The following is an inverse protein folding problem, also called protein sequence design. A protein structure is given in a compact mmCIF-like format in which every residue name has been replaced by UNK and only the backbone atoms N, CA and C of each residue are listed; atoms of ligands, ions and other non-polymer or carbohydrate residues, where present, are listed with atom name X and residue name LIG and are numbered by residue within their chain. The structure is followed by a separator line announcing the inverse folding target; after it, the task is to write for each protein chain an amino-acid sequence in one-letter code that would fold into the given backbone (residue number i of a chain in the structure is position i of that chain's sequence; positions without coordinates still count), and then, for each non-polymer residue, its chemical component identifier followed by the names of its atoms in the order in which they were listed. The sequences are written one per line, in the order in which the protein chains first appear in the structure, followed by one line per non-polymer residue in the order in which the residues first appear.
data_IF_026293858830
#
_entry.id   IF_026293858830
#
_cell.length_a   1.000
_cell.length_b   1.000
_cell.length_c   1.000
_cell.angle_alpha   90.00
_cell.angle_beta   90.00
_cell.angle_gamma   90.00
#
_symmetry.space_group_name_H-M   'P 1'
#
loop_
_entity.id
_entity.type
_entity.pdbx_description
1 polymer ?
#
# COMPACT_ATOMS: atom_id res chain seq x y z
N UNK A 1 -26.75 -18.12 6.98
CA UNK A 1 -26.19 -16.24 5.87
C UNK A 1 -25.87 -15.26 6.91
N UNK A 2 -24.31 -15.65 6.94
CA UNK A 2 -23.68 -14.93 8.11
C UNK A 2 -23.64 -13.64 7.62
N UNK A 3 -23.63 -12.02 8.20
CA UNK A 3 -23.25 -10.60 7.77
C UNK A 3 -21.62 -10.94 8.11
N UNK A 4 -20.87 -10.98 6.90
CA UNK A 4 -19.46 -9.72 7.36
C UNK A 4 -19.93 -8.69 7.82
N UNK A 5 -19.49 -8.10 8.99
CA UNK A 5 -19.42 -6.18 9.15
C UNK A 5 -18.95 -5.50 7.59
N UNK A 6 -20.47 -5.30 6.96
CA UNK A 6 -19.75 -4.06 5.73
C UNK A 6 -19.42 -2.91 6.21
N UNK A 7 -18.17 -2.96 6.99
CA UNK A 7 -18.21 -2.19 7.42
C UNK A 7 -16.32 -1.37 6.11
N UNK A 8 -16.67 -0.74 5.18
CA UNK A 8 -15.44 -0.62 4.42
C UNK A 8 -14.09 -0.02 5.35
N UNK A 9 -12.60 -0.70 5.64
CA UNK A 9 -11.78 0.04 5.96
C UNK A 9 -11.78 0.99 5.75
N UNK A 10 -12.31 2.56 5.83
CA UNK A 10 -12.86 3.64 5.67
C UNK A 10 -11.71 3.91 6.11
N UNK A 11 -10.50 4.18 5.53
CA UNK A 11 -9.06 5.21 6.06
C UNK A 11 -9.40 6.12 5.80
N UNK A 12 -10.49 6.85 6.50
CA UNK A 12 -10.96 8.44 7.12
C UNK A 12 -9.58 8.72 7.40
N UNK A 13 -8.35 8.65 7.13
CA UNK A 13 -6.80 9.67 7.44
C UNK A 13 -7.22 11.06 6.73
N UNK A 14 -8.48 11.52 6.79
CA UNK A 14 -7.92 13.11 6.89
C UNK A 14 -6.91 13.77 8.29
N UNK A 15 -6.13 13.19 8.37
CA UNK A 15 -5.36 13.88 9.35
C UNK A 15 -4.14 14.41 8.26
N UNK A 16 -3.89 16.08 8.65
CA UNK A 16 -2.83 16.28 8.45
C UNK A 16 -1.53 15.73 9.13
N UNK A 17 -0.82 15.01 7.80
CA UNK A 17 0.87 14.67 7.99
C UNK A 17 1.52 15.70 8.67
N UNK A 18 2.23 15.60 9.85
CA UNK A 18 3.27 17.15 10.52
C UNK A 18 4.54 16.70 9.62
N UNK A 19 5.18 17.93 8.95
CA UNK A 19 6.30 18.26 8.12
C UNK A 19 6.84 17.89 8.41
N UNK A 20 7.91 17.31 7.01
CA UNK A 20 9.09 16.88 6.90
C UNK A 20 9.98 17.15 8.08
N UNK A 21 10.61 16.14 8.97
CA UNK A 21 11.85 16.34 9.40
C UNK A 21 13.01 15.58 8.38
N UNK A 22 14.36 16.09 7.84
CA UNK A 22 15.11 15.83 7.42
C UNK A 22 15.42 14.93 8.16
N UNK A 23 15.80 13.02 7.55
CA UNK A 23 16.14 12.23 8.70
C UNK A 23 15.38 11.06 8.87
N UNK A 24 13.75 11.43 8.79
CA UNK A 24 13.11 10.37 8.81
C UNK A 24 12.15 10.29 7.73
N UNK A 25 12.17 8.96 7.29
CA UNK A 25 11.89 8.53 6.30
C UNK A 25 10.66 8.23 6.82
N UNK A 26 9.54 9.47 6.40
CA UNK A 26 7.97 9.69 6.67
C UNK A 26 7.00 8.90 5.39
N UNK A 27 7.05 7.88 5.76
CA UNK A 27 6.43 7.33 4.47
C UNK A 27 5.07 7.80 4.31
N UNK A 28 4.48 8.30 2.81
CA UNK A 28 3.94 9.22 2.36
C UNK A 28 2.45 7.96 2.05
N UNK A 29 1.25 7.95 2.40
CA UNK A 29 0.16 7.51 2.28
C UNK A 29 -0.47 8.61 1.42
N UNK A 30 -0.17 8.49 -0.06
CA UNK A 30 -1.12 9.41 -0.89
C UNK A 30 -2.10 8.67 -1.69
N UNK A 31 -1.99 7.00 -2.10
CA UNK A 31 -2.50 6.28 -3.03
C UNK A 31 -3.87 6.17 -3.06
N UNK A 32 -4.50 6.63 -1.91
CA UNK A 32 -6.06 5.98 -1.26
C UNK A 32 -6.09 4.58 -1.35
N UNK A 33 -4.95 3.45 -1.43
CA UNK A 33 -5.28 2.57 -1.20
C UNK A 33 -4.08 1.83 -0.97
N UNK A 34 -4.06 1.15 0.33
CA UNK A 34 -3.14 0.63 0.93
C UNK A 34 -1.96 -0.20 0.31
N UNK A 35 -2.14 -1.33 -1.03
CA UNK A 35 -1.53 -1.56 -1.82
C UNK A 35 -0.65 -0.70 -3.11
N UNK A 36 -1.22 0.01 -3.30
CA UNK A 36 -1.19 1.08 -3.80
C UNK A 36 0.32 1.82 -3.26
N UNK A 37 -0.21 2.44 -2.16
CA UNK A 37 0.84 3.13 -1.15
C UNK A 37 1.96 1.93 -0.76
N UNK A 38 1.71 0.64 -0.76
CA UNK A 38 2.85 -0.18 -0.98
C UNK A 38 3.41 -0.45 -2.05
N UNK A 39 3.16 -0.36 -3.26
CA UNK A 39 4.05 -0.43 -4.46
C UNK A 39 4.85 0.96 -4.59
N UNK A 40 4.40 2.08 -3.89
CA UNK A 40 4.69 3.67 -3.63
C UNK A 40 6.04 3.16 -2.79
N UNK A 41 6.61 2.76 -2.27
CA UNK A 41 7.49 2.59 -1.63
C UNK A 41 8.96 2.06 -1.97
N UNK A 42 9.11 2.48 -3.47
CA UNK A 42 9.38 2.09 -4.26
C UNK A 42 9.86 3.38 -5.24
N UNK A 43 10.00 5.29 -4.43
CA UNK A 43 9.99 6.11 -5.44
C UNK A 43 11.28 6.25 -6.16
N UNK A 44 11.19 7.32 -7.15
CA UNK A 44 12.44 7.78 -7.64
C UNK A 44 12.56 9.10 -6.91
N UNK A 45 14.11 9.29 -6.71
CA UNK A 45 14.88 9.90 -5.84
C UNK A 45 16.25 10.31 -6.75
N UNK A 46 16.35 11.55 -7.13
CA UNK A 46 17.78 12.03 -8.03
C UNK A 46 17.63 10.95 -9.37
N UNK A 47 16.54 10.76 -9.97
CA UNK A 47 16.84 9.89 -10.71
C UNK A 47 16.78 8.00 -11.03
N UNK A 48 17.03 8.08 -9.55
CA UNK A 48 17.22 6.48 -9.00
C UNK A 48 16.17 5.79 -8.46
N UNK A 49 15.72 4.87 -7.95
CA UNK A 49 14.83 4.49 -7.67
C UNK A 49 15.60 3.77 -5.98
N UNK A 50 14.77 4.00 -5.63
CA UNK A 50 14.96 3.70 -3.88
C UNK A 50 13.80 2.81 -3.30
N UNK A 51 14.73 1.99 -2.81
CA UNK A 51 13.78 1.04 -1.82
C UNK A 51 13.70 1.27 -0.24
N UNK A 52 12.36 2.29 -0.25
CA UNK A 52 12.32 2.46 1.21
C UNK A 52 12.21 1.20 2.33
N UNK A 53 11.45 0.08 2.20
CA UNK A 53 11.68 -1.15 2.51
C UNK A 53 12.78 -2.27 2.38
N UNK A 54 13.94 -1.80 3.01
CA UNK A 54 15.46 -2.80 2.44
C UNK A 54 15.28 -3.93 3.27
N UNK A 55 14.68 -3.96 4.62
CA UNK A 55 14.63 -4.90 5.46
C UNK A 55 13.41 -5.43 6.00
N UNK A 56 13.39 -6.39 6.77
CA UNK A 56 12.27 -6.84 7.25
C UNK A 56 11.14 -5.69 8.44
N UNK A 57 12.55 -5.40 9.37
CA UNK A 57 11.86 -4.05 10.07
C UNK A 57 11.10 -2.78 9.21
N UNK A 58 11.53 -2.79 8.26
CA UNK A 58 11.19 -1.44 7.89
C UNK A 58 9.91 -1.85 7.16
N UNK A 59 9.36 -3.07 7.03
CA UNK A 59 7.98 -3.26 6.33
C UNK A 59 7.21 -3.50 7.65
N UNK A 60 7.20 -4.28 8.39
CA UNK A 60 6.88 -3.62 9.69
C UNK A 60 6.24 -2.67 9.72
N UNK A 61 7.43 -1.94 10.06
CA UNK A 61 7.11 -0.22 10.64
C UNK A 61 6.52 -0.06 10.04
N UNK A 62 6.25 -0.24 8.53
CA UNK A 62 5.59 0.52 7.51
C UNK A 62 3.96 0.14 7.64
N UNK A 63 3.96 -1.34 7.80
CA UNK A 63 3.05 -1.73 8.42
C UNK A 63 2.21 -0.87 9.55
N UNK A 64 2.95 -1.03 10.28
CA UNK A 64 2.39 0.08 11.44
C UNK A 64 1.87 1.45 11.71
N UNK A 65 2.76 2.06 10.34
CA UNK A 65 2.46 3.26 10.23
C UNK A 65 0.94 3.27 9.32
N UNK A 66 1.00 2.42 8.72
CA UNK A 66 -0.08 2.48 7.35
C UNK A 66 -1.58 2.22 8.70
N UNK A 67 -1.13 1.71 9.91
CA UNK A 67 -2.00 1.14 10.61
C UNK A 67 -3.06 -0.05 10.37
N UNK A 68 -2.37 -0.57 9.63
CA UNK A 68 -2.74 -2.04 9.33
C UNK A 68 -1.96 -3.33 9.91
N UNK A 69 -0.94 -2.84 11.19
CA UNK A 69 -1.07 -3.62 11.93
C UNK A 69 -0.89 -2.83 13.55
N UNK A 70 -1.65 -3.48 14.61
CA UNK A 70 -1.38 -3.12 16.07
C UNK A 70 -0.39 -2.91 16.58
N UNK A 71 -0.01 -2.14 17.74
CA UNK A 71 0.99 -1.72 18.30
C UNK A 71 2.12 -2.88 18.83
N UNK A 72 0.34 -3.82 19.71
CA UNK A 72 1.35 -4.95 20.21
C UNK A 72 1.91 -6.10 19.06
N UNK A 73 1.11 -6.38 17.73
CA UNK A 73 1.61 -7.04 16.61
C UNK A 73 2.87 -6.67 16.05
N UNK A 74 2.60 -5.10 15.74
CA UNK A 74 4.33 -4.18 15.33
C UNK A 74 5.16 -5.12 15.96
N UNK A 75 5.48 -5.07 17.74
CA UNK A 75 6.22 -5.21 18.48
C UNK A 75 6.60 -6.86 18.44
N UNK A 76 5.21 -7.87 18.42
CA UNK A 76 5.71 -9.04 18.14
C UNK A 76 6.47 -9.21 16.85
N UNK A 77 5.78 -8.80 15.84
CA UNK A 77 6.83 -8.87 14.16
C UNK A 77 7.99 -8.53 14.27
N UNK A 78 8.43 -7.58 15.28
CA UNK A 78 9.83 -6.56 15.06
C UNK A 78 10.75 -8.11 15.85
N UNK A 79 10.27 -8.34 16.85
CA UNK A 79 11.25 -9.23 17.99
C UNK A 79 11.23 -10.74 16.90
N UNK A 80 9.61 -11.08 16.63
CA UNK A 80 10.28 -12.55 15.02
C UNK A 80 11.36 -12.31 13.94
N UNK A 81 11.13 -10.85 14.02
CA UNK A 81 11.92 -10.75 12.01
C UNK A 81 13.05 -10.24 12.21
N UNK A 82 13.84 -9.76 13.57
CA UNK A 82 15.11 -9.30 13.93
C UNK A 82 16.13 -10.45 13.90
N UNK A 83 16.91 -10.39 12.69
CA UNK A 83 17.59 -11.32 12.10
C UNK A 83 17.68 -13.21 11.99
N UNK A 84 16.77 -12.92 12.22
CA UNK A 84 16.01 -14.51 11.56
C UNK A 84 15.49 -15.24 10.06
N UNK A 85 15.84 -15.86 10.09
CA UNK A 85 15.52 -16.42 8.80
C UNK A 85 13.97 -16.47 8.36
N UNK A 86 13.02 -15.90 9.13
CA UNK A 86 11.51 -15.78 9.32
C UNK A 86 11.55 -14.55 8.25
N UNK A 87 12.53 -13.75 9.07
CA UNK A 87 12.36 -12.11 8.61
C UNK A 87 12.65 -11.93 7.12
N UNK A 88 13.59 -12.64 7.15
CA UNK A 88 14.27 -12.70 5.52
C UNK A 88 13.61 -13.22 4.61
N UNK A 89 12.63 -14.19 4.88
CA UNK A 89 11.67 -15.06 4.39
C UNK A 89 10.45 -13.78 4.02
N UNK A 90 9.86 -13.65 4.79
CA UNK A 90 9.07 -12.12 4.72
C UNK A 90 9.52 -11.37 3.94
N UNK A 91 10.78 -11.05 3.94
CA UNK A 91 11.23 -9.88 3.16
C UNK A 91 11.03 -10.11 1.80
N UNK A 92 11.67 -11.47 1.25
CA UNK A 92 11.41 -11.65 0.02
C UNK A 92 9.95 -12.05 -0.34
N UNK A 93 9.07 -11.90 0.53
CA UNK A 93 8.05 -12.42 -0.27
C UNK A 93 7.14 -11.09 -0.34
N UNK A 94 7.79 -9.76 0.92
CA UNK A 94 7.03 -8.69 0.43
C UNK A 94 7.50 -8.22 -0.66
N UNK A 95 8.54 -8.18 -1.29
CA UNK A 95 9.11 -7.98 -2.66
C UNK A 95 8.67 -8.16 -3.81
N UNK A 96 8.88 -9.63 -3.49
CA UNK A 96 8.19 -10.43 -4.41
C UNK A 96 6.34 -10.39 -4.73
N UNK A 97 5.39 -9.77 -4.01
CA UNK A 97 4.08 -9.36 -4.11
C UNK A 97 4.18 -7.56 -4.55
N UNK A 98 4.91 -6.75 -4.14
CA UNK A 98 5.51 -5.32 -4.40
C UNK A 98 5.41 -5.42 -5.74
N UNK A 99 6.41 -6.06 -6.67
CA UNK A 99 6.95 -6.17 -7.89
C UNK A 99 5.50 -6.82 -8.28
N UNK A 100 4.70 -7.72 -8.09
CA UNK A 100 3.58 -8.05 -9.22
C UNK A 100 2.74 -7.04 -8.96
N UNK A 101 2.37 -6.46 -7.67
CA UNK A 101 1.16 -5.35 -7.31
C UNK A 101 1.67 -4.12 -8.66
N UNK A 102 2.97 -3.87 -8.93
CA UNK A 102 3.55 -2.62 -8.88
C UNK A 102 2.99 -2.96 -10.93
N UNK A 103 3.49 -4.32 -11.36
CA UNK A 103 3.14 -4.85 -12.86
C UNK A 103 1.81 -4.71 -13.28
N UNK A 104 0.82 -5.43 -11.75
CA UNK A 104 -0.45 -5.05 -12.44
C UNK A 104 -1.12 -3.06 -12.09
N UNK A 105 -0.92 -2.65 -11.28
CA UNK A 105 -0.80 -0.95 -11.62
C UNK A 105 -0.44 -0.23 -12.68
N UNK A 106 0.60 -0.85 -13.03
CA UNK A 106 1.16 -0.77 -14.56
C UNK A 106 -0.04 -0.76 -15.43
N UNK A 107 -0.41 -1.97 -15.59
CA UNK A 107 -1.59 -2.13 -16.99
C UNK A 107 -2.66 -1.57 -16.43
N UNK A 108 -2.95 -1.85 -15.18
CA UNK A 108 -4.87 -0.72 -14.90
C UNK A 108 -4.53 0.37 -15.04
N UNK A 109 -3.51 1.27 -14.88
CA UNK A 109 -3.06 2.99 -14.89
C UNK A 109 -3.16 3.08 -16.95
N UNK A 110 -2.70 1.97 -17.88
CA UNK A 110 -3.02 2.01 -19.34
C UNK A 110 -4.05 1.18 -19.69
N UNK A 111 -4.76 0.93 -18.72
CA UNK A 111 -6.50 0.85 -19.16
C UNK A 111 -6.40 -0.93 -19.61
N UNK A 112 -5.49 -1.88 -19.17
CA UNK A 112 -5.64 -2.79 -19.42
C UNK A 112 -6.29 -4.03 -17.79
N UNK A 113 -6.45 -5.15 -18.49
CA UNK A 113 -7.13 -5.89 -16.85
C UNK A 113 -5.49 -5.80 -16.27
N UNK A 114 -5.48 -6.13 -14.58
CA UNK A 114 -4.54 -6.25 -14.13
C UNK A 114 -3.42 -7.55 -14.49
N UNK A 115 -4.15 -8.51 -15.19
CA UNK A 115 -2.99 -9.62 -15.15
C UNK A 115 -3.51 -11.10 -14.12
N UNK A 116 -3.16 -12.11 -14.80
CA UNK A 116 -3.44 -13.55 -13.96
C UNK A 116 -2.33 -13.57 -12.58
N UNK A 117 -0.82 -12.64 -13.09
CA UNK A 117 0.09 -13.00 -12.15
C UNK A 117 -0.51 -11.92 -10.89
N UNK A 118 -0.77 -10.93 -11.04
CA UNK A 118 -1.56 -9.61 -9.87
C UNK A 118 -2.39 -10.95 -9.07
N UNK A 119 -3.31 -11.31 -9.30
CA UNK A 119 -4.17 -12.10 -8.55
C UNK A 119 -3.62 -13.34 -8.36
N UNK A 120 -2.88 -14.07 -8.67
CA UNK A 120 -2.46 -15.19 -8.46
C UNK A 120 -1.15 -15.33 -7.03
N UNK A 121 -0.73 -13.77 -6.91
CA UNK A 121 0.13 -12.87 -6.05
C UNK A 121 -0.67 -12.92 -4.63
N UNK A 122 -1.59 -12.00 -5.17
CA UNK A 122 -2.83 -11.54 -3.90
C UNK A 122 -3.07 -13.05 -3.41
N UNK A 123 -3.78 -13.98 -3.82
CA UNK A 123 -4.50 -15.01 -3.56
C UNK A 123 -3.84 -15.91 -2.74
N UNK A 124 -1.95 -15.65 -3.57
CA UNK A 124 -1.33 -16.73 -2.30
C UNK A 124 -1.02 -15.52 -1.25
N UNK A 125 -0.86 -15.15 -0.63
CA UNK A 125 -0.93 -13.84 0.52
C UNK A 125 -2.30 -14.12 1.25
N UNK A 126 -3.45 -14.15 0.67
CA UNK A 126 -4.73 -14.35 1.16
C UNK A 126 -4.76 -15.87 1.56
N UNK A 127 -3.98 -16.54 1.06
CA UNK A 127 -4.18 -18.25 1.35
C UNK A 127 -3.41 -18.65 2.69
N UNK A 128 -2.64 -17.58 3.22
CA UNK A 128 -1.54 -18.19 3.83
C UNK A 128 -2.37 -17.63 5.42
N UNK A 129 -3.14 -17.26 5.84
CA UNK A 129 -4.48 -17.32 6.57
C UNK A 129 -5.38 -18.25 6.70
N UNK A 130 -5.28 -19.09 7.18
CA UNK A 130 -5.36 -20.30 7.70
C UNK A 130 -6.22 -19.87 8.91
N UNK A 131 -7.64 -19.64 9.25
CA UNK A 131 -8.36 -19.34 10.34
C UNK A 131 -9.15 -20.45 10.91
N UNK A 132 -8.97 -20.84 12.09
CA UNK A 132 -10.03 -20.98 12.29
C UNK A 132 -11.42 -20.53 13.65
N UNK A 133 -12.14 -20.99 13.11
CA UNK A 133 -13.28 -20.41 14.07
C UNK A 133 -13.07 -21.38 15.88
N UNK A 134 -12.66 -20.27 16.68
CA UNK A 134 -13.02 -20.60 17.74
C UNK A 134 -13.89 -19.77 18.70
N UNK A 135 -14.70 -20.99 19.50
CA UNK A 135 -15.96 -20.14 20.27
C UNK A 135 -15.11 -19.55 22.39
N UNK A 136 -14.62 -18.28 22.38
CA UNK A 136 -14.01 -18.12 23.75
C UNK A 136 -14.95 -17.13 24.58
N UNK A 137 -15.00 -17.68 25.65
CA UNK A 137 -15.34 -16.75 26.50
C UNK A 137 -14.89 -15.21 26.97
N UNK A 138 -15.94 -14.09 26.90
CA UNK A 138 -15.64 -13.17 27.29
C UNK A 138 -16.98 -11.97 28.07
N UNK A 139 -16.40 -12.72 29.50
CA UNK A 139 -17.60 -11.95 30.23
C UNK A 139 -18.30 -13.42 30.42
N UNK A 140 -19.42 -12.83 30.86
CA UNK A 140 -20.56 -13.67 30.82
C UNK A 140 -21.10 -14.02 29.13
N UNK A 141 -20.62 -14.00 28.46
CA UNK A 141 -21.05 -14.35 27.05
C UNK A 141 -19.85 -14.94 26.05
N UNK A 142 -19.90 -15.72 25.14
CA UNK A 142 -19.39 -16.52 24.31
C UNK A 142 -19.11 -15.57 22.82
N UNK A 143 -17.78 -15.73 22.03
CA UNK A 143 -17.64 -15.00 21.28
C UNK A 143 -16.57 -15.76 20.20
N UNK A 144 -17.36 -16.24 18.68
CA UNK A 144 -16.58 -16.28 18.10
C UNK A 144 -15.50 -15.67 17.29
N UNK A 145 -14.16 -15.55 17.76
CA UNK A 145 -13.15 -15.46 17.21
C UNK A 145 -12.32 -16.62 15.63
N UNK A 146 -12.36 -15.91 15.29
CA UNK A 146 -11.02 -16.69 13.75
C UNK A 146 -9.74 -16.25 14.42
N UNK A 147 -8.95 -17.15 14.62
CA UNK A 147 -7.60 -17.47 15.02
C UNK A 147 -6.90 -18.32 14.08
N UNK A 148 -6.19 -17.53 13.61
CA UNK A 148 -4.79 -18.14 13.00
C UNK A 148 -4.17 -19.17 13.28
N UNK A 149 -4.24 -20.58 12.55
CA UNK A 149 -3.78 -21.70 12.74
C UNK A 149 -2.18 -21.90 12.87
N UNK A 150 -1.63 -20.94 11.73
CA UNK A 150 -0.11 -21.20 12.35
C UNK A 150 -0.02 -19.33 11.46
N UNK A 151 0.55 -18.52 12.52
CA UNK A 151 1.35 -16.97 11.76
C UNK A 151 2.19 -17.77 11.02
N UNK A 152 2.31 -17.66 9.87
CA UNK A 152 3.58 -17.64 8.67
C UNK A 152 3.72 -16.05 8.35
N UNK A 153 5.62 -15.84 8.12
CA UNK A 153 5.54 -14.78 7.79
C UNK A 153 4.92 -13.95 7.08
N UNK A 154 4.05 -14.18 5.47
CA UNK A 154 3.69 -13.97 4.74
C UNK A 154 1.89 -13.47 5.73
N UNK A 155 1.60 -14.23 6.83
CA UNK A 155 0.39 -13.22 7.48
C UNK A 155 0.35 -11.81 7.62
N UNK A 156 1.18 -10.84 7.77
CA UNK A 156 1.68 -9.53 8.01
C UNK A 156 1.46 -8.76 6.58
N UNK A 157 1.38 -9.40 5.68
CA UNK A 157 1.05 -8.99 4.02
C UNK A 157 -0.14 -8.64 3.88
N UNK A 158 -1.17 -9.73 4.53
CA UNK A 158 -2.59 -9.77 4.62
C UNK A 158 -3.07 -8.67 4.11
N UNK A 159 -3.14 -7.51 5.04
CA UNK A 159 -3.71 -6.20 4.50
C UNK A 159 -3.33 -6.02 3.48
N UNK A 160 -2.34 -5.88 3.01
CA UNK A 160 -2.10 -5.10 1.39
C UNK A 160 -2.45 -5.96 0.37
N UNK A 161 -3.01 -7.60 0.37
CA UNK A 161 -3.46 -8.08 -0.31
C UNK A 161 -5.08 -8.08 -0.37
N UNK A 162 -5.37 -7.94 0.77
CA UNK A 162 -6.97 -7.59 1.13
C UNK A 162 -7.20 -6.20 0.52
N UNK A 163 -6.39 -5.00 0.46
CA UNK A 163 -6.95 -3.58 0.04
C UNK A 163 -6.40 -4.00 -1.50
N UNK A 164 -5.80 -4.81 -2.07
CA UNK A 164 -5.72 -5.03 -3.75
C UNK A 164 -7.41 -6.16 -3.94
N UNK A 165 -7.15 -7.25 -2.82
CA UNK A 165 -8.46 -7.85 -3.72
C UNK A 165 -10.19 -7.07 -3.58
N UNK A 166 -10.07 -6.49 -2.77
CA UNK A 166 -11.41 -5.39 -2.84
C UNK A 166 -11.52 -4.67 -3.09
N UNK A 167 -10.06 -3.87 -3.98
CA UNK A 167 -10.39 -2.82 -5.17
C UNK A 167 -10.67 -3.29 -6.27
N UNK A 168 -10.53 -4.82 -6.39
CA UNK A 168 -10.74 -5.56 -7.84
C UNK A 168 -12.06 -6.42 -7.93
N UNK A 169 -12.58 -6.28 -6.36
CA UNK A 169 -13.75 -6.87 -5.91
C UNK A 169 -14.85 -5.57 -6.71
N UNK A 170 -14.55 -4.56 -5.33
CA UNK A 170 -15.74 -3.54 -5.66
C UNK A 170 -15.17 -2.42 -5.74
N UNK A 171 -14.31 -1.64 -6.36
CA UNK A 171 -13.69 -0.38 -6.90
C UNK A 171 -13.68 -0.57 -8.60
N UNK A 172 -13.61 0.80 -9.06
CA UNK A 172 -13.41 0.93 -10.28
C UNK A 172 -11.95 0.82 -10.61
N UNK A 173 -11.35 -0.56 -11.20
CA UNK A 173 -10.04 -0.43 -11.80
C UNK A 173 -9.24 0.54 -12.74
N UNK A 174 -10.40 1.51 -13.09
CA UNK A 174 -9.95 2.55 -14.13
C UNK A 174 -9.38 3.27 -13.15
N UNK A 175 -9.78 3.64 -12.31
CA UNK A 175 -9.55 4.75 -11.67
C UNK A 175 -8.15 4.53 -10.98
N UNK A 176 -7.26 3.24 -11.08
CA UNK A 176 -6.07 3.62 -10.87
C UNK A 176 -5.18 4.05 -11.76
N UNK A 177 -4.38 5.25 -11.12
CA UNK A 177 -3.23 6.21 -12.35
C UNK A 177 -2.23 6.22 -11.97
N UNK A 178 -1.82 6.61 -12.81
CA UNK A 178 -0.24 7.12 -12.76
C UNK A 178 0.13 7.88 -12.78
N UNK A 179 0.69 8.92 -11.36
CA UNK A 179 1.36 9.96 -11.62
C UNK A 179 1.82 11.21 -13.06
N UNK A 180 1.30 11.85 -13.09
CA UNK A 180 1.73 12.87 -14.33
C UNK A 180 3.01 13.38 -14.12
N UNK A 181 4.02 13.67 -13.56
CA UNK A 181 4.98 14.58 -12.92
C UNK A 181 6.26 13.51 -14.40
N UNK A 182 7.02 13.92 -14.32
CA UNK A 182 8.02 13.62 -15.94
C UNK A 182 8.89 12.44 -14.93
N UNK A 183 9.09 12.73 -13.89
CA UNK A 183 10.05 11.74 -13.06
C UNK A 183 9.36 11.04 -12.14
N UNK A 184 8.02 10.82 -11.85
CA UNK A 184 7.37 10.02 -10.96
C UNK A 184 6.79 8.94 -11.70
N UNK A 185 7.37 7.96 -10.91
CA UNK A 185 6.57 6.33 -11.03
C UNK A 185 5.47 6.28 -10.03
N UNK A 186 5.04 6.96 -8.86
CA UNK A 186 3.66 6.61 -8.25
C UNK A 186 2.10 6.36 -8.72
N UNK A 187 1.67 5.42 -8.20
CA UNK A 187 0.19 5.26 -8.53
C UNK A 187 -0.36 6.17 -7.22
N UNK A 188 -1.93 6.04 -7.50
CA UNK A 188 -2.90 6.60 -6.78
C UNK A 188 -4.48 5.65 -7.32
N UNK A 189 -5.18 5.92 -6.28
CA UNK A 189 -6.45 5.71 -6.74
C UNK A 189 -7.46 7.22 -6.84
N UNK A 190 -8.18 7.51 -7.95
CA UNK A 190 -8.28 9.17 -8.34
C UNK A 190 -9.79 9.12 -7.50
N UNK A 191 -10.12 9.25 -6.34
CA UNK A 191 -11.28 9.64 -5.67
C UNK A 191 -12.05 10.99 -5.76
N UNK A 192 -11.51 11.77 -6.60
CA UNK A 192 -11.67 12.56 -6.89
C UNK A 192 -13.09 12.86 -7.60
N UNK A 193 -14.44 14.09 -7.21
CA UNK A 193 -15.27 14.05 -7.54
C UNK A 193 -15.53 13.83 -8.77
N UNK A 194 -14.61 14.28 -9.84
CA UNK A 194 -14.35 14.25 -11.24
C UNK A 194 -13.52 13.45 -12.27
N UNK A 195 -12.98 12.87 -11.18
CA UNK A 195 -12.04 11.46 -11.64
C UNK A 195 -10.91 12.12 -12.39
N UNK A 196 -9.87 13.35 -11.93
CA UNK A 196 -9.65 14.63 -12.57
C UNK A 196 -8.35 14.95 -12.38
N UNK A 197 -8.30 13.80 -11.20
CA UNK A 197 -6.67 13.79 -10.31
C UNK A 197 -5.80 13.32 -10.95
N UNK A 198 -4.31 14.20 -11.63
CA UNK A 198 -3.49 13.79 -12.48
C UNK A 198 -1.77 13.58 -11.63
N UNK A 199 -2.05 13.78 -10.42
CA UNK A 199 -0.86 13.87 -9.49
C UNK A 199 -1.06 13.29 -8.22
N UNK A 200 0.13 12.37 -7.93
CA UNK A 200 0.07 11.66 -6.46
C UNK A 200 0.02 12.51 -5.40
N UNK A 201 0.61 13.95 -5.73
CA UNK A 201 0.21 15.18 -4.90
C UNK A 201 0.43 16.56 -5.30
N UNK A 202 -0.40 17.40 -4.95
CA UNK A 202 -0.58 18.89 -5.13
C UNK A 202 0.77 19.51 -4.74
N UNK A 203 0.89 19.14 -3.37
CA UNK A 203 2.23 20.41 -3.03
C UNK A 203 3.37 19.38 -3.59
N UNK A 204 3.63 18.40 -4.18
CA UNK A 204 4.86 17.36 -4.53
C UNK A 204 4.92 17.63 -6.29
N UNK A 205 4.09 17.00 -7.01
CA UNK A 205 4.22 16.70 -8.86
C UNK A 205 3.43 18.36 -8.84
N UNK A 206 2.20 18.41 -8.63
CA UNK A 206 0.77 19.39 -8.94
C UNK A 206 2.00 20.77 -8.61
N UNK A 207 2.48 20.98 -7.69
CA UNK A 207 3.82 22.50 -7.79
C UNK A 207 4.31 22.29 -8.51
N UNK A 208 5.37 21.00 -8.71
CA UNK A 208 6.66 21.49 -9.41
C UNK A 208 5.81 21.50 -10.95
N UNK A 209 4.70 20.96 -11.40
CA UNK A 209 3.97 20.86 -12.94
C UNK A 209 3.75 22.59 -12.96
N UNK A 210 3.26 23.41 -11.96
CA UNK A 210 2.86 24.83 -12.28
C UNK A 210 3.86 25.52 -12.21
N UNK A 211 5.05 25.24 -11.22
CA UNK A 211 6.09 25.96 -11.78
C UNK A 211 6.94 26.18 -13.00
N UNK A 212 7.16 24.71 -13.22
CA UNK A 212 7.69 24.66 -14.50
C UNK A 212 6.80 25.36 -15.74
N UNK A 213 5.75 25.08 -15.56
CA UNK A 213 4.41 25.86 -16.99
C UNK A 213 4.63 27.46 -16.80
N UNK A 214 4.87 27.78 -15.56
CA UNK A 214 4.48 29.51 -15.05
C UNK A 214 6.07 29.92 -15.74
N UNK A 215 7.32 29.12 -15.51
CA UNK A 215 9.00 29.54 -15.75
C UNK A 215 8.52 29.44 -17.51
N UNK A 216 8.28 28.17 -17.96
CA UNK A 216 8.20 28.46 -19.66
C UNK A 216 7.40 29.63 -20.31
N UNK A 217 6.61 29.90 -19.59
CA UNK A 217 5.93 30.79 -20.04
C UNK A 217 6.33 32.17 -20.11
N UNK A 218 7.38 32.36 -19.15
CA UNK A 218 8.18 33.58 -19.03
C UNK A 218 9.68 33.66 -19.73
N UNK A 219 10.00 32.38 -20.01
CA UNK A 219 11.00 32.02 -20.73
C UNK A 219 10.67 31.13 -21.97
N UNK A 220 9.48 31.53 -23.29
CA UNK A 220 9.73 30.80 -24.41
C UNK A 220 10.55 30.48 -24.90
N UNK A 221 10.75 29.09 -25.62
CA UNK A 221 12.31 28.94 -26.37
C UNK A 221 12.33 29.62 -27.72
N UNK A 222 13.73 29.99 -27.56
CA UNK A 222 13.92 30.91 -29.10
C UNK A 222 13.59 29.94 -29.84
N UNK A 223 12.51 30.55 -31.07
CA UNK A 223 11.89 30.04 -32.30
C UNK A 223 13.26 29.38 -33.79
#
# INVERSE_FOLDING_TARGET
MVKFPTSPVNCGFAGRVPGYIPGMTTHRFLANQLWLDFVNTEPMMDGVRVDLLPGSADVVGWLGEAGALGADEVRRALTRAAGRPAGEAMLREAHRLRGRLRAGAERLAAGRSPGRALVDAVNRVLASRPAVSRLVARGDRYVRVMEPVRPSALHLLVPIAESAAWLLEHGDPALVRRCGGPDCVLFFYDISKNHSRRWCSMDACGGRAKAGAYYRRLHPPAG
#
